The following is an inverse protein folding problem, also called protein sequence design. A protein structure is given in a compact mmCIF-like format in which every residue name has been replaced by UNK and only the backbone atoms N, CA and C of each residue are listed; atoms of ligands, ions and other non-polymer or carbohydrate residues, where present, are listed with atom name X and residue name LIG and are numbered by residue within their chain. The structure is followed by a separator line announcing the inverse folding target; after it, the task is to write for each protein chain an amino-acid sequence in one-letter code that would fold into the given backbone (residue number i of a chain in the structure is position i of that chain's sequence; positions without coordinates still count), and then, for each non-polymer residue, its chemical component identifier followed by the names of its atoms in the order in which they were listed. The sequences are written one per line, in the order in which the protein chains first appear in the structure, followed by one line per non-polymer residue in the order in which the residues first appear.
data_IF_469236397671
#
_entry.id   IF_469236397671
#
_cell.length_a   1.000
_cell.length_b   1.000
_cell.length_c   1.000
_cell.angle_alpha   90.00
_cell.angle_beta   90.00
_cell.angle_gamma   90.00
#
_symmetry.space_group_name_H-M   'P 1'
#
loop_
_entity.id
_entity.type
_entity.pdbx_description
1 polymer ?
#
# COMPACT_ATOMS: atom_id res chain seq x y z
N UNK A 1 14.57 18.74 -13.98
CA UNK A 1 14.11 17.20 -14.82
C UNK A 1 14.39 16.09 -13.60
N UNK A 2 15.86 16.11 -13.02
CA UNK A 2 15.62 15.08 -11.65
C UNK A 2 14.60 15.23 -10.41
N UNK A 3 14.13 16.60 -10.33
CA UNK A 3 13.14 16.72 -9.27
C UNK A 3 12.26 16.50 -9.72
N UNK A 4 11.29 16.92 -10.69
CA UNK A 4 10.35 16.37 -11.15
C UNK A 4 10.18 14.70 -11.56
N UNK A 5 11.36 13.72 -12.48
CA UNK A 5 11.29 12.11 -12.24
C UNK A 5 10.84 12.26 -10.80
N UNK A 6 11.75 12.67 -9.89
CA UNK A 6 11.44 11.81 -8.41
C UNK A 6 10.10 12.57 -7.44
N UNK A 7 9.11 13.35 -8.30
CA UNK A 7 7.83 14.15 -7.53
C UNK A 7 8.17 14.92 -6.20
N UNK A 8 9.40 15.13 -5.93
CA UNK A 8 10.21 15.98 -5.08
C UNK A 8 10.76 17.94 -5.35
N UNK A 9 10.63 18.46 -4.37
CA UNK A 9 10.75 19.84 -4.50
C UNK A 9 12.09 20.28 -4.69
N UNK A 10 12.24 21.18 -6.18
CA UNK A 10 13.34 21.22 -6.14
C UNK A 10 15.00 21.54 -5.26
N UNK A 11 14.78 21.87 -4.22
CA UNK A 11 15.48 22.60 -3.05
C UNK A 11 15.84 21.32 -2.55
N UNK A 12 14.54 20.04 -2.16
CA UNK A 12 15.24 19.13 -1.83
C UNK A 12 16.27 18.12 -2.42
N UNK A 13 15.38 17.87 -3.78
CA UNK A 13 16.62 17.08 -5.15
C UNK A 13 17.86 17.74 -4.88
N UNK A 14 18.37 19.07 -4.64
CA UNK A 14 19.78 19.31 -4.64
C UNK A 14 20.35 19.41 -3.04
N UNK A 15 19.45 19.36 -2.18
CA UNK A 15 19.86 18.77 -0.76
C UNK A 15 20.47 17.28 -0.57
N UNK A 16 19.34 16.48 -1.34
CA UNK A 16 20.04 15.27 -1.42
C UNK A 16 21.64 14.83 -2.27
N UNK A 17 21.51 15.72 -3.95
CA UNK A 17 22.71 15.68 -4.26
C UNK A 17 24.15 16.20 -4.12
N UNK A 18 23.74 17.21 -2.94
CA UNK A 18 25.05 17.59 -2.72
C UNK A 18 25.76 17.12 -1.53
N UNK A 19 24.28 16.17 -0.63
CA UNK A 19 24.90 15.40 0.19
C UNK A 19 25.80 13.77 -0.77
N UNK A 20 25.27 13.03 -1.56
CA UNK A 20 25.68 12.43 -2.42
C UNK A 20 26.97 12.65 -2.67
N UNK A 21 27.23 13.77 -3.32
CA UNK A 21 28.37 14.27 -4.07
C UNK A 21 29.54 14.37 -2.70
N UNK A 22 29.14 14.95 -1.71
CA UNK A 22 29.88 15.17 -0.33
C UNK A 22 30.57 13.83 0.35
N UNK A 23 29.63 12.53 0.22
CA UNK A 23 29.90 11.52 0.30
C UNK A 23 30.41 10.42 -0.39
N UNK A 24 31.01 11.01 -1.57
CA UNK A 24 31.56 10.57 -2.43
C UNK A 24 31.21 9.34 -3.60
N UNK A 25 29.94 9.68 -3.80
CA UNK A 25 28.86 8.75 -4.26
C UNK A 25 28.38 9.12 -5.55
N UNK A 26 28.80 10.56 -5.93
CA UNK A 26 28.27 11.15 -7.18
C UNK A 26 29.85 12.35 -7.49
N UNK A 27 30.03 11.68 -8.61
CA UNK A 27 31.09 13.22 -9.05
C UNK A 27 30.63 14.05 -9.75
N UNK A 28 30.55 14.99 -10.17
CA UNK A 28 30.25 16.71 -11.10
C UNK A 28 31.05 16.85 -12.13
N UNK A 29 31.07 17.04 -13.44
CA UNK A 29 31.85 17.16 -13.80
C UNK A 29 31.22 18.46 -15.10
N UNK A 30 31.73 19.95 -15.05
CA UNK A 30 31.26 20.84 -15.93
C UNK A 30 31.35 20.24 -17.30
N UNK A 31 30.17 21.10 -18.33
CA UNK A 31 30.69 20.48 -19.71
C UNK A 31 30.56 21.59 -20.67
N UNK A 32 30.74 22.69 -21.35
CA UNK A 32 30.59 23.75 -22.36
C UNK A 32 28.89 23.79 -22.40
N UNK A 33 29.09 25.05 -22.23
CA UNK A 33 27.52 25.66 -22.11
C UNK A 33 26.90 25.16 -20.72
N UNK A 34 27.88 25.43 -19.40
CA UNK A 34 27.31 25.55 -18.56
C UNK A 34 25.95 24.53 -17.75
N UNK A 35 26.44 23.25 -18.25
CA UNK A 35 25.74 22.42 -18.11
C UNK A 35 26.49 21.17 -16.90
N UNK A 36 26.04 20.49 -16.39
CA UNK A 36 26.72 19.33 -15.38
C UNK A 36 26.21 18.32 -15.77
N UNK A 37 27.23 17.33 -15.93
CA UNK A 37 26.94 15.74 -15.66
C UNK A 37 27.14 15.24 -14.12
N UNK A 38 26.35 14.34 -14.01
CA UNK A 38 25.89 13.58 -12.53
C UNK A 38 26.33 11.89 -13.43
N UNK A 39 27.02 11.47 -12.49
CA UNK A 39 27.76 10.29 -12.61
C UNK A 39 28.12 9.42 -11.33
N UNK A 40 27.68 8.48 -11.48
CA UNK A 40 27.88 7.65 -9.63
C UNK A 40 29.70 7.04 -9.98
N UNK A 41 30.22 6.95 -8.67
CA UNK A 41 31.39 6.42 -8.61
C UNK A 41 31.22 5.17 -8.13
N UNK A 42 32.51 4.44 -8.06
CA UNK A 42 32.24 2.50 -8.29
C UNK A 42 31.40 2.64 -6.71
N UNK A 43 31.95 3.83 -5.42
CA UNK A 43 31.33 3.55 -3.83
C UNK A 43 29.84 3.88 -4.46
N UNK A 44 29.50 5.08 -5.41
CA UNK A 44 28.00 5.12 -5.70
C UNK A 44 27.31 4.54 -6.07
N UNK A 45 27.78 3.51 -6.95
CA UNK A 45 27.05 2.20 -7.88
C UNK A 45 27.02 0.94 -6.44
N UNK A 46 28.27 0.44 -5.63
CA UNK A 46 27.55 -0.23 -4.47
C UNK A 46 27.01 0.07 -3.24
N UNK A 47 26.53 1.06 -3.06
CA UNK A 47 26.01 1.56 -2.07
C UNK A 47 24.16 1.98 -2.92
N UNK A 48 24.09 1.99 -4.18
CA UNK A 48 22.78 1.66 -4.94
C UNK A 48 22.28 0.20 -4.84
N UNK A 49 23.25 0.03 -5.36
CA UNK A 49 22.87 -1.87 -5.45
C UNK A 49 22.66 -2.19 -3.88
N UNK A 50 23.14 -2.09 -3.06
CA UNK A 50 23.11 -2.57 -1.75
C UNK A 50 21.52 -2.33 -0.70
N UNK A 51 21.17 -0.92 -1.28
CA UNK A 51 19.92 0.47 -0.88
C UNK A 51 18.69 -0.57 -1.48
N UNK A 52 19.14 -0.96 -3.11
CA UNK A 52 18.16 -1.66 -3.23
C UNK A 52 17.60 -3.37 -3.68
N UNK A 53 18.74 -4.02 -2.64
CA UNK A 53 18.43 -5.17 -2.24
C UNK A 53 17.46 -5.03 -1.15
N UNK A 54 17.96 -4.43 -0.36
CA UNK A 54 17.18 -4.02 1.23
C UNK A 54 15.91 -3.16 0.70
N UNK A 55 15.74 -2.67 -0.57
CA UNK A 55 14.37 -2.26 -0.72
C UNK A 55 13.21 -3.51 -1.16
N UNK A 56 14.09 -4.00 -1.73
CA UNK A 56 13.46 -5.42 -2.45
C UNK A 56 13.32 -6.33 -1.77
N UNK A 57 14.20 -6.61 -0.40
CA UNK A 57 14.16 -7.64 0.73
C UNK A 57 12.54 -7.07 1.66
N UNK A 58 12.82 -5.39 2.12
CA UNK A 58 11.96 -5.39 2.97
C UNK A 58 10.24 -5.49 1.81
N UNK A 59 10.13 -4.91 0.41
CA UNK A 59 8.89 -5.21 -0.08
C UNK A 59 8.76 -6.62 -0.32
N UNK A 60 9.45 -7.39 -0.36
CA UNK A 60 9.41 -9.18 0.14
C UNK A 60 8.85 -9.43 0.80
N UNK A 61 9.16 -9.31 2.24
CA UNK A 61 8.74 -9.09 3.73
C UNK A 61 7.25 -8.50 4.01
N UNK A 62 7.16 -7.22 3.23
CA UNK A 62 5.80 -6.98 3.36
C UNK A 62 4.80 -7.78 2.41
N UNK A 63 5.33 -8.51 1.49
CA UNK A 63 4.39 -8.81 0.74
C UNK A 63 3.87 -10.06 1.32
N UNK A 64 5.07 -11.17 2.04
CA UNK A 64 4.78 -12.07 2.52
C UNK A 64 3.50 -12.00 3.92
N UNK A 65 3.85 -10.79 4.65
CA UNK A 65 3.61 -10.30 6.08
C UNK A 65 2.28 -10.38 5.87
N UNK A 66 1.84 -9.12 4.74
CA UNK A 66 0.21 -8.83 4.58
C UNK A 66 -0.43 -10.19 3.96
N UNK A 67 0.30 -11.09 2.89
CA UNK A 67 -0.37 -12.38 2.76
C UNK A 67 -1.00 -13.47 3.54
N UNK A 68 0.33 -13.54 4.96
CA UNK A 68 -0.39 -14.52 5.71
C UNK A 68 -1.26 -13.33 6.65
N UNK A 69 -1.34 -12.36 7.13
CA UNK A 69 -2.39 -11.70 7.52
C UNK A 69 -3.96 -11.83 7.09
N UNK A 70 -3.68 -11.65 5.57
CA UNK A 70 -5.24 -11.83 4.62
C UNK A 70 -5.80 -13.10 5.31
N UNK A 71 -4.38 -14.33 4.97
CA UNK A 71 -4.83 -15.30 5.08
C UNK A 71 -5.50 -16.03 6.40
N UNK A 72 -5.58 -15.52 7.10
CA UNK A 72 -5.80 -15.70 8.73
C UNK A 72 -7.66 -15.17 9.14
N UNK A 73 -7.52 -14.35 7.96
CA UNK A 73 -8.98 -13.26 8.38
C UNK A 73 -9.28 -14.37 7.61
N UNK A 74 -9.45 -14.84 6.24
CA UNK A 74 -10.00 -15.06 5.17
C UNK A 74 -10.70 -16.95 5.86
N UNK A 75 -9.21 -17.56 6.70
CA UNK A 75 -9.82 -18.33 6.88
C UNK A 75 -10.77 -18.28 8.25
N UNK A 76 -10.92 -17.16 8.92
CA UNK A 76 -11.80 -17.17 10.04
C UNK A 76 -13.22 -16.25 9.26
N UNK A 77 -13.70 -15.94 8.32
CA UNK A 77 -14.36 -15.53 7.48
C UNK A 77 -14.79 -17.09 7.20
N UNK A 78 -14.34 -17.81 6.32
CA UNK A 78 -15.23 -19.18 6.11
C UNK A 78 -15.43 -20.08 7.00
N UNK A 79 -14.43 -19.92 8.64
CA UNK A 79 -15.03 -20.45 9.48
C UNK A 79 -16.48 -19.93 9.88
N UNK A 80 -17.00 -18.61 10.17
CA UNK A 80 -18.16 -17.98 10.07
C UNK A 80 -19.41 -17.87 8.73
N UNK A 81 -18.67 -18.92 7.86
CA UNK A 81 -20.20 -18.97 6.60
C UNK A 81 -19.78 -17.34 6.13
N UNK A 82 -18.61 -16.21 6.12
CA UNK A 82 -19.21 -15.43 5.38
C UNK A 82 -17.87 -15.55 3.99
N UNK A 83 -18.65 -15.59 3.19
CA UNK A 83 -18.40 -15.49 1.56
C UNK A 83 -18.13 -14.40 1.06
N UNK A 84 -18.89 -13.68 0.99
CA UNK A 84 -18.67 -12.14 0.00
C UNK A 84 -18.25 -11.03 1.14
N UNK A 85 -17.15 -10.97 0.31
CA UNK A 85 -16.06 -9.61 1.02
C UNK A 85 -16.20 -7.97 0.09
N UNK A 86 -16.20 -6.95 0.83
CA UNK A 86 -15.88 -5.78 0.18
C UNK A 86 -14.25 -5.09 0.86
N UNK A 87 -13.57 -5.06 0.25
CA UNK A 87 -12.29 -4.73 0.23
C UNK A 87 -12.35 -3.14 0.25
N UNK A 88 -11.99 -2.26 1.79
CA UNK A 88 -12.30 -0.99 2.37
C UNK A 88 -10.91 -0.46 1.78
N UNK A 89 -10.71 0.55 0.76
CA UNK A 89 -9.02 1.45 0.10
C UNK A 89 -8.46 0.04 -0.95
N UNK A 90 -8.14 1.04 -1.71
CA UNK A 90 -7.54 0.77 -3.10
C UNK A 90 -5.58 0.91 -2.78
N UNK A 91 -5.06 -0.14 -2.40
CA UNK A 91 -3.74 -0.22 -1.88
C UNK A 91 -2.83 -1.36 -2.75
N UNK A 92 -1.73 -1.79 -2.65
CA UNK A 92 -1.17 -3.08 -2.84
C UNK A 92 -1.58 -4.01 -2.07
N UNK A 93 -2.03 -3.46 -0.53
CA UNK A 93 -2.49 -4.64 -0.01
C UNK A 93 -3.78 -4.98 -0.36
N UNK A 94 -4.74 -4.23 -0.97
CA UNK A 94 -5.87 -4.94 -1.46
C UNK A 94 -5.68 -5.93 -2.41
N UNK A 95 -4.17 -5.37 -3.48
CA UNK A 95 -3.65 -6.59 -4.63
C UNK A 95 -3.66 -7.75 -4.15
N UNK A 96 -2.72 -7.45 -2.50
CA UNK A 96 -2.15 -9.36 -2.46
C UNK A 96 -3.90 -9.83 -1.93
N UNK A 97 -4.37 -9.25 -0.93
CA UNK A 97 -5.47 -9.27 -0.76
C UNK A 97 -6.58 -9.95 -1.28
N UNK A 98 -6.47 -10.01 -2.39
CA UNK A 98 -7.12 -10.00 -3.59
C UNK A 98 -6.59 -11.65 -4.85
N UNK A 99 -5.87 -11.87 -4.76
CA UNK A 99 -4.31 -12.73 -5.21
C UNK A 99 -4.81 -14.21 -3.58
N UNK A 100 -4.92 -13.52 -2.50
CA UNK A 100 -4.87 -14.89 -2.02
C UNK A 100 -6.12 -14.97 -1.63
N UNK A 101 -7.00 -14.54 -1.57
CA UNK A 101 -8.77 -14.58 -1.72
C UNK A 101 -9.00 -15.87 -2.82
N UNK A 102 -8.40 -15.76 -4.08
CA UNK A 102 -8.21 -16.58 -4.91
C UNK A 102 -7.95 -18.64 -4.30
N UNK A 103 -7.18 -18.29 -3.87
CA UNK A 103 -6.84 -20.24 -2.91
C UNK A 103 -8.24 -20.43 -1.77
N UNK A 104 -9.05 -19.14 -1.59
CA UNK A 104 -10.07 -19.55 -0.52
C UNK A 104 -11.92 -19.35 -1.28
N UNK A 105 -12.75 -20.11 -0.87
CA UNK A 105 -14.38 -19.91 -1.70
C UNK A 105 -14.45 -18.43 -0.56
N UNK A 106 -13.82 -17.19 -1.27
CA UNK A 106 -14.54 -15.91 -0.72
C UNK A 106 -14.53 -15.18 -1.98
N UNK A 107 -15.65 -14.87 -1.95
CA UNK A 107 -16.07 -13.65 -3.21
C UNK A 107 -15.62 -12.16 -3.05
N UNK A 108 -14.91 -11.24 -3.55
CA UNK A 108 -14.81 -10.37 -2.98
C UNK A 108 -15.57 -9.54 -4.34
N UNK A 109 -16.40 -8.73 -3.78
CA UNK A 109 -17.93 -7.81 -4.63
C UNK A 109 -17.34 -7.06 -5.36
N UNK A 110 -16.04 -5.96 -4.65
CA UNK A 110 -15.87 -4.65 -5.05
C UNK A 110 -14.61 -3.63 -4.06
N UNK A 111 -14.46 -2.90 -4.50
CA UNK A 111 -14.23 -2.26 -3.10
C UNK A 111 -14.22 -0.89 -3.33
N UNK A 112 -14.08 -0.32 -1.95
CA UNK A 112 -15.06 1.12 -1.65
C UNK A 112 -13.39 1.71 -1.04
N UNK A 113 -14.05 3.05 -1.69
CA UNK A 113 -12.36 4.38 -1.83
C UNK A 113 -13.38 5.18 -1.04
N UNK A 114 -12.40 6.15 -0.16
CA UNK A 114 -12.88 7.42 0.20
C UNK A 114 -12.96 8.86 -0.90
N UNK A 115 -11.76 8.17 -1.70
CA UNK A 115 -11.76 9.45 -2.26
C UNK A 115 -12.23 8.77 -4.05
N UNK A 116 -12.80 9.93 -4.52
CA UNK A 116 -13.17 9.72 -6.34
C UNK A 116 -12.13 9.37 -6.79
N UNK A 117 -10.66 9.78 -6.85
CA UNK A 117 -9.48 9.82 -7.78
C UNK A 117 -9.64 8.92 -8.53
N UNK A 118 -9.90 7.47 -8.19
CA UNK A 118 -10.07 6.75 -9.05
C UNK A 118 -10.98 4.82 -8.96
N UNK A 119 -11.91 5.49 -10.19
CA UNK A 119 -13.05 4.34 -9.59
C UNK A 119 -13.07 3.30 -10.64
N UNK A 120 -11.74 3.23 -11.75
CA UNK A 120 -11.81 2.10 -12.90
C UNK A 120 -11.90 1.10 -11.88
N UNK A 121 -12.58 -0.04 -13.13
CA UNK A 121 -12.45 -1.59 -12.01
C UNK A 121 -11.39 -2.08 -11.50
N UNK A 122 -11.29 -2.39 -10.42
CA UNK A 122 -10.33 -3.25 -9.80
C UNK A 122 -10.45 -5.05 -10.26
N UNK A 123 -9.81 -5.68 -11.05
CA UNK A 123 -9.57 -7.22 -11.35
C UNK A 123 -10.71 -7.21 -11.87
N UNK A 124 -11.56 -6.36 -12.87
CA UNK A 124 -12.93 -6.45 -13.02
C UNK A 124 -13.82 -6.19 -11.81
N UNK A 125 -13.72 -6.08 -10.85
CA UNK A 125 -14.82 -6.04 -9.72
C UNK A 125 -14.70 -4.13 -9.64
N UNK A 126 -16.16 -4.05 -9.11
CA UNK A 126 -16.89 -2.60 -9.60
C UNK A 126 -15.84 -2.03 -8.20
N UNK A 127 -16.06 -0.37 -8.15
CA UNK A 127 -15.06 0.35 -7.36
C UNK A 127 -15.96 1.57 -7.06
N UNK A 128 -16.51 1.63 -5.76
CA UNK A 128 -17.48 2.66 -5.01
C UNK A 128 -16.88 3.47 -4.52
N UNK A 129 -17.32 4.93 -4.64
CA UNK A 129 -16.41 6.04 -3.76
C UNK A 129 -17.96 6.70 -2.85
N UNK A 130 -18.77 5.68 -2.70
CA UNK A 130 -20.46 5.94 -1.75
C UNK A 130 -20.79 5.00 -1.33
N UNK A 131 -20.89 4.71 -0.20
CA UNK A 131 -20.51 3.28 1.04
C UNK A 131 -22.53 3.00 0.44
N UNK A 132 -23.11 4.11 0.53
CA UNK A 132 -24.87 3.93 0.17
C UNK A 132 -25.20 2.83 -0.66
N UNK A 133 -24.34 2.84 -2.07
CA UNK A 133 -24.27 2.34 -3.13
C UNK A 133 -23.80 0.50 -2.60
N UNK A 134 -23.27 0.00 -1.96
CA UNK A 134 -22.76 -1.21 -1.84
C UNK A 134 -23.47 -2.05 -1.37
N UNK A 135 -24.13 -3.10 -1.89
CA UNK A 135 -25.14 -3.47 -1.43
C UNK A 135 -24.73 -5.75 -1.48
N UNK A 136 -25.02 -6.17 -0.61
CA UNK A 136 -24.71 -7.57 -0.70
C UNK A 136 -23.52 -8.13 -0.13
N UNK A 137 -22.73 -7.34 1.16
CA UNK A 137 -21.55 -7.42 1.56
C UNK A 137 -22.03 -8.47 2.94
N UNK A 138 -21.34 -9.32 3.44
CA UNK A 138 -20.87 -10.27 4.73
C UNK A 138 -20.16 -9.76 5.66
N UNK A 139 -19.07 -9.17 5.08
CA UNK A 139 -17.81 -8.81 5.92
C UNK A 139 -17.08 -7.60 5.13
N UNK A 140 -16.44 -6.63 5.92
CA UNK A 140 -15.16 -5.38 5.44
C UNK A 140 -14.11 -6.59 5.60
N UNK A 141 -13.31 -5.47 4.60
CA UNK A 141 -11.89 -6.28 5.15
C UNK A 141 -11.26 -4.77 4.55
N UNK A 142 -10.35 -4.14 5.54
CA UNK A 142 -9.52 -2.75 5.62
C UNK A 142 -8.41 -3.19 4.68
N UNK A 143 -8.15 -2.59 3.99
CA UNK A 143 -7.52 -2.68 2.48
C UNK A 143 -6.39 -1.14 2.44
N UNK A 144 -6.96 -0.43 3.45
CA UNK A 144 -5.73 1.00 2.69
C UNK A 144 -4.50 1.39 3.38
N UNK A 145 -4.00 1.37 3.11
CA UNK A 145 -2.42 1.75 3.88
C UNK A 145 -2.38 3.40 4.19
N UNK A 146 -2.88 4.29 4.21
CA UNK A 146 -2.70 6.05 4.29
C UNK A 146 -3.52 6.16 5.48
N UNK A 147 -4.36 5.52 5.74
CA UNK A 147 -5.67 6.31 7.28
C UNK A 147 -6.53 5.21 7.28
N UNK A 148 -6.00 3.33 7.47
CA UNK A 148 -6.53 2.33 8.05
C UNK A 148 -7.32 2.47 8.72
N UNK A 149 -6.82 3.11 10.13
CA UNK A 149 -7.66 3.69 11.65
C UNK A 149 -8.84 4.49 11.59
N UNK A 150 -8.54 5.47 10.25
CA UNK A 150 -9.72 6.60 10.23
C UNK A 150 -10.79 5.84 9.41
N UNK A 151 -10.58 5.23 8.43
CA UNK A 151 -11.34 4.31 7.38
C UNK A 151 -12.09 3.52 8.50
N UNK A 152 -11.49 2.85 9.51
CA UNK A 152 -11.84 1.58 10.33
C UNK A 152 -13.41 2.60 10.87
N UNK A 153 -12.82 3.63 11.87
CA UNK A 153 -13.99 4.78 12.33
C UNK A 153 -15.06 5.31 11.48
N UNK A 154 -14.46 5.72 10.89
CA UNK A 154 -15.47 5.69 9.88
C UNK A 154 -16.91 4.44 9.14
N UNK A 155 -15.92 3.49 9.38
CA UNK A 155 -17.47 2.33 9.19
C UNK A 155 -17.82 1.87 10.09
N UNK A 156 -17.47 1.53 11.28
CA UNK A 156 -17.85 1.82 12.39
C UNK A 156 -19.19 2.48 12.87
N UNK A 157 -19.03 3.21 12.47
CA UNK A 157 -20.49 4.08 12.21
C UNK A 157 -21.51 3.41 11.92
N UNK A 158 -21.47 3.06 10.94
CA UNK A 158 -22.54 2.47 9.71
C UNK A 158 -22.72 1.07 9.90
N UNK A 159 -21.35 0.28 10.26
CA UNK A 159 -21.32 -1.24 10.19
C UNK A 159 -20.94 -1.83 11.80
N UNK A 160 -21.84 -2.98 11.62
CA UNK A 160 -21.24 -3.66 13.02
C UNK A 160 -19.53 -3.76 13.28
N UNK A 161 -19.11 -3.87 14.29
CA UNK A 161 -17.65 -3.79 13.79
C UNK A 161 -17.35 -5.17 13.83
N UNK A 162 -18.08 -6.24 14.26
CA UNK A 162 -17.51 -7.92 14.13
C UNK A 162 -17.86 -8.47 12.92
N UNK A 163 -17.90 -7.51 11.58
CA UNK A 163 -18.23 -7.72 10.45
C UNK A 163 -17.00 -6.87 9.50
N UNK A 164 -15.90 -6.18 10.64
CA UNK A 164 -14.75 -5.76 10.16
C UNK A 164 -13.24 -6.05 10.16
N UNK A 165 -12.87 -6.91 9.61
CA UNK A 165 -11.72 -7.44 9.25
C UNK A 165 -10.23 -6.57 8.82
N UNK A 166 -10.13 -6.61 10.18
CA UNK A 166 -8.93 -5.33 10.23
C UNK A 166 -6.87 -6.31 10.10
N UNK A 167 -6.50 -6.46 8.83
CA UNK A 167 -5.28 -6.96 8.98
C UNK A 167 -4.08 -6.68 10.39
N UNK A 168 -3.51 -7.53 10.62
CA UNK A 168 -2.84 -7.30 11.62
C UNK A 168 -1.17 -6.30 11.10
N UNK A 169 -1.23 -6.25 10.08
CA UNK A 169 -0.04 -5.88 9.18
C UNK A 169 -0.56 -4.25 9.22
N UNK A 170 -1.26 -3.81 9.39
CA UNK A 170 -1.50 -2.18 9.57
C UNK A 170 -1.50 -1.99 11.17
N UNK A 171 -1.14 -2.66 11.92
CA UNK A 171 -0.99 -2.17 13.07
C UNK A 171 -1.35 -1.56 14.39
N UNK A 172 -2.85 -1.44 13.79
CA UNK A 172 -3.65 -0.97 14.76
C UNK A 172 -4.64 -1.79 15.65
N UNK A 173 -5.19 -1.52 16.95
CA UNK A 173 -5.94 -2.05 17.40
C UNK A 173 -7.50 -2.22 17.02
N UNK A 174 -8.59 -2.89 16.77
CA UNK A 174 -9.95 -2.55 16.41
C UNK A 174 -10.27 -2.31 18.57
N UNK A 175 -11.08 -1.54 18.51
CA UNK A 175 -11.49 -1.80 20.17
C UNK A 175 -11.95 -3.43 20.63
N UNK A 176 -12.38 -3.85 19.49
CA UNK A 176 -13.75 -5.10 20.04
C UNK A 176 -12.45 -6.28 20.72
N UNK A 177 -11.07 -6.42 20.73
CA UNK A 177 -10.80 -7.36 21.54
C UNK A 177 -10.11 -6.84 23.08
N UNK A 178 -11.28 -6.76 24.28
CA UNK A 178 -11.64 -6.62 25.60
C UNK A 178 -12.44 -7.50 25.46
N UNK A 179 -12.47 -8.94 25.90
CA UNK A 179 -13.06 -9.69 27.02
C UNK A 179 -11.98 -10.94 27.59
#
# INVERSE_FOLDING_TARGET
RLAGDLGIALGLANSYLKRCIRKGLVKVSAIPSNRYLYYLTPKGFSEKTRLTAEYLSASFNFYRQAGDSCQRIFEECESQGIEDLLFCGRSELAEIAFLRAMEFSINIIGIYVTESSNLDPFYSKPVWSDFDQVDDYKGLLITDLNGPENLYKDLSQFCAEEIIFVPDILRFKSQSSSV
#
